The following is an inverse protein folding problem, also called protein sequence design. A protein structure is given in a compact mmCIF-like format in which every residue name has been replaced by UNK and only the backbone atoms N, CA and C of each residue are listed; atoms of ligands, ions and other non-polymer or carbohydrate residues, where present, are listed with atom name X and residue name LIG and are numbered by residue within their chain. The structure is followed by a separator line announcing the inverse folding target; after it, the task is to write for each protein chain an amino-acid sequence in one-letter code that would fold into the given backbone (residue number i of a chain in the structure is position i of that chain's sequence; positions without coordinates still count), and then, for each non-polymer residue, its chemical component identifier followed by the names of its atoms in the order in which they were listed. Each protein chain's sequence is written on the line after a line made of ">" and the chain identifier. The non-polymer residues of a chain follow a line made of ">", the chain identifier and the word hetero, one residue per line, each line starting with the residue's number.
data_IF_827733327012
#
_entry.id   IF_827733327012
#
_cell.length_a   1.000
_cell.length_b   1.000
_cell.length_c   1.000
_cell.angle_alpha   90.00
_cell.angle_beta   90.00
_cell.angle_gamma   90.00
#
_symmetry.space_group_name_H-M   'P 1'
#
loop_
_entity.id
_entity.type
_entity.pdbx_description
1 polymer ?
#
# COMPACT_ATOMS: atom_id res chain seq x y z
N UNK A 1 -25.20 -3.37 3.66
CA UNK A 1 -24.11 -4.50 4.35
C UNK A 1 -23.76 -4.68 5.96
N UNK A 2 -23.86 -6.35 6.24
CA UNK A 2 -23.61 -6.20 6.95
C UNK A 2 -22.23 -6.70 7.54
N UNK A 3 -21.32 -6.59 8.65
CA UNK A 3 -20.01 -6.93 8.87
C UNK A 3 -19.96 -7.91 9.73
N UNK A 4 -19.32 -9.03 9.50
CA UNK A 4 -19.66 -9.97 10.58
C UNK A 4 -18.52 -10.67 11.81
N UNK A 5 -17.58 -9.84 11.39
CA UNK A 5 -16.11 -9.63 12.40
C UNK A 5 -15.60 -8.67 12.55
N UNK A 6 -14.89 -8.00 13.99
CA UNK A 6 -14.38 -7.26 14.00
C UNK A 6 -13.40 -6.57 12.97
N UNK A 7 -13.25 -5.92 12.27
CA UNK A 7 -11.56 -5.72 11.41
C UNK A 7 -10.85 -4.81 11.94
N UNK A 8 -9.49 -5.27 11.70
CA UNK A 8 -8.16 -4.57 12.66
C UNK A 8 -7.22 -4.29 11.12
N UNK A 9 -7.18 -2.75 10.91
CA UNK A 9 -5.83 -2.41 10.23
C UNK A 9 -4.56 -2.40 10.40
N UNK A 10 -4.05 -3.63 10.38
CA UNK A 10 -2.29 -3.44 10.38
C UNK A 10 -1.67 -2.49 9.53
N UNK A 11 -2.22 -1.46 9.74
CA UNK A 11 -1.02 0.27 9.23
C UNK A 11 -1.00 1.00 10.03
N UNK A 12 -0.09 1.84 10.01
CA UNK A 12 -0.22 3.71 10.38
C UNK A 12 -0.47 4.57 9.43
N UNK A 13 -0.74 4.10 7.80
CA UNK A 13 -0.76 4.52 6.87
C UNK A 13 -1.99 5.80 6.91
N UNK A 14 -2.05 6.64 6.81
CA UNK A 14 -3.50 7.78 6.80
C UNK A 14 -3.80 7.21 5.90
N UNK A 15 -3.35 7.11 4.44
CA UNK A 15 -4.26 6.66 3.22
C UNK A 15 -4.86 5.36 3.12
N UNK A 16 -4.41 4.47 3.39
CA UNK A 16 -4.66 2.64 3.76
C UNK A 16 -6.33 2.90 4.90
N UNK A 17 -6.22 3.89 6.04
CA UNK A 17 -7.19 4.16 6.67
C UNK A 17 -8.61 5.05 5.91
N UNK A 18 -8.18 6.03 4.92
CA UNK A 18 -8.96 6.84 4.61
C UNK A 18 -9.84 5.70 3.31
N UNK A 19 -8.92 4.51 2.61
CA UNK A 19 -9.37 3.87 1.75
C UNK A 19 -10.43 3.00 2.20
N UNK A 20 -10.17 2.36 3.54
CA UNK A 20 -11.06 1.44 4.30
C UNK A 20 -12.01 2.27 4.84
N UNK A 21 -11.65 3.57 5.04
CA UNK A 21 -12.97 3.66 5.52
C UNK A 21 -14.12 4.41 4.23
N UNK A 22 -13.52 4.39 3.13
CA UNK A 22 -14.73 4.58 1.87
C UNK A 22 -15.27 3.07 1.47
N UNK A 23 -14.52 2.18 1.89
CA UNK A 23 -15.30 0.92 1.81
C UNK A 23 -16.53 0.76 2.77
N UNK A 24 -16.73 1.83 3.81
CA UNK A 24 -17.89 1.53 4.56
C UNK A 24 -17.82 0.64 5.82
N UNK A 25 -16.67 0.17 5.93
CA UNK A 25 -16.60 -0.86 6.90
C UNK A 25 -15.92 -0.47 8.43
N UNK A 26 -16.35 -0.97 9.58
CA UNK A 26 -15.80 0.08 11.19
C UNK A 26 -14.88 -1.51 11.21
N UNK A 27 -13.67 -0.34 11.60
CA UNK A 27 -11.83 -1.20 11.79
C UNK A 27 -11.41 -0.23 13.14
N UNK A 28 -10.53 -0.73 13.23
CA UNK A 28 -9.59 -0.72 14.70
C UNK A 28 -8.63 -0.23 13.64
N UNK A 29 -7.37 0.70 14.18
CA UNK A 29 -6.12 0.01 13.98
C UNK A 29 -5.10 -0.40 15.31
N UNK A 30 -4.02 -1.48 14.68
CA UNK A 30 -3.18 -1.55 15.66
C UNK A 30 -2.38 -1.75 14.73
N UNK A 31 -0.78 -1.62 15.17
CA UNK A 31 0.50 -1.80 13.85
C UNK A 31 1.80 -2.61 14.86
N UNK A 32 2.19 -3.62 14.43
CA UNK A 32 3.22 -4.28 14.76
C UNK A 32 4.65 -3.86 14.14
N UNK A 33 5.92 -3.63 14.64
CA UNK A 33 7.01 -3.72 14.01
C UNK A 33 7.69 -4.92 13.74
N UNK A 34 7.64 -4.94 12.29
CA UNK A 34 7.76 -6.36 11.45
C UNK A 34 9.23 -6.29 11.06
N UNK A 35 10.15 -6.88 10.86
CA UNK A 35 11.36 -7.20 9.89
C UNK A 35 11.25 -7.04 8.34
N UNK A 36 11.48 -6.08 7.67
CA UNK A 36 11.28 -5.80 6.16
C UNK A 36 11.99 -6.07 5.02
N UNK A 37 13.36 -6.66 5.66
CA UNK A 37 14.26 -7.66 5.11
C UNK A 37 13.44 -8.62 4.04
N UNK A 38 13.62 -8.35 3.18
CA UNK A 38 13.02 -9.59 2.21
C UNK A 38 14.49 -10.74 0.75
N UNK A 39 13.94 -11.47 1.34
CA UNK A 39 15.53 -12.11 -0.17
C UNK A 39 14.40 -12.04 -1.19
N UNK A 40 13.53 -11.97 -1.70
CA UNK A 40 12.87 -12.33 -2.82
C UNK A 40 12.90 -11.20 -3.42
N UNK A 41 13.11 -11.74 -5.10
CA UNK A 41 13.62 -10.65 -6.18
C UNK A 41 12.02 -10.21 -7.11
N UNK A 42 11.36 -11.06 -7.24
CA UNK A 42 9.87 -10.32 -7.89
C UNK A 42 9.18 -9.29 -6.81
N UNK A 43 8.44 -7.87 -7.23
CA UNK A 43 7.92 -7.01 -6.40
C UNK A 43 6.70 -7.97 -5.96
N UNK A 44 5.80 -8.53 -6.59
CA UNK A 44 4.82 -9.03 -6.02
C UNK A 44 4.93 -9.81 -5.24
N UNK A 45 6.11 -11.09 -5.11
CA UNK A 45 6.39 -11.50 -3.94
C UNK A 45 6.33 -10.85 -2.54
N UNK A 46 7.46 -9.80 -2.94
CA UNK A 46 7.89 -8.95 -1.65
C UNK A 46 6.69 -8.08 -1.16
N UNK A 47 6.18 -7.54 -1.87
CA UNK A 47 4.96 -6.76 -1.11
C UNK A 47 3.58 -7.84 -0.38
N UNK A 48 3.94 -9.08 -1.10
CA UNK A 48 2.45 -10.08 -0.66
C UNK A 48 3.44 -10.97 0.67
N UNK A 49 4.62 -10.96 0.86
CA UNK A 49 5.17 -11.62 1.99
C UNK A 49 5.31 -10.27 3.32
N UNK A 50 5.32 -9.20 2.78
CA UNK A 50 5.58 -8.08 3.77
C UNK A 50 3.74 -7.94 4.29
N UNK A 51 2.97 -7.99 3.53
CA UNK A 51 1.70 -7.37 4.16
C UNK A 51 1.24 -8.84 5.13
N UNK A 52 1.55 -10.03 4.68
CA UNK A 52 1.56 -11.29 5.61
C UNK A 52 2.47 -11.53 6.73
N UNK A 53 3.61 -10.84 6.90
CA UNK A 53 4.18 -10.75 8.19
C UNK A 53 3.15 -9.43 8.73
N UNK A 54 3.09 -8.26 8.14
CA UNK A 54 2.21 -7.25 8.88
C UNK A 54 1.06 -7.73 9.55
N UNK A 55 -0.02 -8.63 9.27
CA UNK A 55 -1.32 -9.26 9.27
C UNK A 55 -1.07 -10.24 10.32
N UNK A 56 -0.26 -10.60 10.25
CA UNK A 56 0.01 -12.07 10.96
C UNK A 56 0.78 -11.63 12.74
N UNK A 57 1.53 -10.30 12.62
CA UNK A 57 2.08 -9.68 13.67
C UNK A 57 1.04 -9.55 14.92
N UNK A 58 -0.25 -8.80 13.82
CA UNK A 58 -1.00 -7.95 14.48
C UNK A 58 -2.34 -9.16 15.26
N UNK A 59 -2.26 -10.05 14.03
CA UNK A 59 -3.37 -11.44 14.37
C UNK A 59 -2.82 -11.93 16.05
N UNK A 60 -1.79 -11.92 16.42
CA UNK A 60 -0.64 -13.26 17.25
C UNK A 60 -1.29 -12.18 18.31
N UNK A 61 -1.31 -10.71 18.66
CA UNK A 61 -1.71 -10.33 19.69
C UNK A 61 -3.48 -9.98 20.09
N UNK A 62 -3.61 -10.31 18.95
CA UNK A 62 -5.26 -10.78 19.37
C UNK A 62 -6.32 -11.68 19.25
N UNK A 63 -6.28 -12.48 20.61
CA UNK A 63 -6.90 -13.81 20.51
C UNK A 63 -8.21 -13.77 20.48
N UNK A 64 -8.97 -13.34 20.30
CA UNK A 64 -10.58 -13.09 20.18
C UNK A 64 -10.65 -13.34 18.70
N UNK A 65 -12.03 -13.72 18.31
CA UNK A 65 -12.41 -13.37 16.51
C UNK A 65 -12.17 -12.15 16.25
N UNK A 66 -11.61 -12.07 15.17
CA UNK A 66 -11.51 -11.27 14.51
C UNK A 66 -11.03 -10.99 12.69
N UNK A 67 -10.76 -10.27 12.36
CA UNK A 67 -10.30 -9.84 10.58
C UNK A 67 -9.05 -9.24 11.11
N UNK A 68 -7.72 -9.35 10.17
CA UNK A 68 -6.98 -8.60 9.81
C UNK A 68 -6.37 -7.86 8.94
N UNK A 69 -6.16 -7.04 8.41
CA UNK A 69 -5.88 -6.51 7.00
C UNK A 69 -4.37 -6.00 6.99
N UNK A 70 -3.45 -6.76 6.35
CA UNK A 70 -2.21 -5.73 6.48
C UNK A 70 -2.03 -5.60 4.83
N UNK A 71 -1.15 -4.64 5.02
CA UNK A 71 -0.81 -4.16 3.27
C UNK A 71 0.65 -3.63 3.11
N UNK A 72 1.33 -3.86 2.02
CA UNK A 72 2.50 -3.16 1.83
C UNK A 72 2.49 -2.74 0.44
N UNK A 73 3.15 -1.59 0.51
CA UNK A 73 3.43 -1.02 -1.13
C UNK A 73 4.62 -0.59 -1.50
N UNK A 74 5.17 -0.63 -2.68
CA UNK A 74 6.61 -0.63 -3.55
C UNK A 74 6.62 -0.02 -4.47
N UNK A 75 7.36 0.73 -5.14
CA UNK A 75 7.51 1.27 -6.46
C UNK A 75 8.75 0.87 -7.24
N UNK A 76 8.22 0.20 -8.19
CA UNK A 76 9.03 -0.55 -8.82
C UNK A 76 9.83 -0.09 -10.37
N UNK A 77 11.21 0.33 -10.33
CA UNK A 77 11.80 0.86 -11.45
C UNK A 77 13.23 0.17 -12.45
N UNK A 78 13.56 -0.03 -12.72
CA UNK A 78 14.38 -0.71 -13.77
C UNK A 78 14.97 -1.79 -13.26
N UNK A 79 13.99 -2.60 -12.75
CA UNK A 79 14.50 -3.87 -11.90
C UNK A 79 14.80 -3.64 -10.52
N UNK A 80 14.82 -2.42 -9.86
CA UNK A 80 15.01 -2.15 -8.45
C UNK A 80 13.70 -1.38 -7.89
N UNK A 81 13.80 -1.99 -6.55
CA UNK A 81 13.02 -1.04 -5.59
C UNK A 81 12.84 0.37 -4.97
N UNK A 82 12.38 1.26 -5.75
CA UNK A 82 12.54 2.64 -4.92
C UNK A 82 12.14 2.62 -3.49
N UNK A 83 12.63 2.58 -2.33
CA UNK A 83 12.08 3.24 -1.15
C UNK A 83 11.70 4.22 -0.61
N UNK A 84 11.75 4.77 0.68
CA UNK A 84 11.75 6.62 0.68
C UNK A 84 12.95 6.71 0.30
N UNK A 85 13.00 8.24 -0.08
CA UNK A 85 14.38 8.84 0.14
C UNK A 85 15.76 8.81 1.30
N UNK A 86 16.45 8.70 1.18
CA UNK A 86 17.35 9.18 2.68
C UNK A 86 17.38 10.54 2.89
N UNK A 87 17.65 11.48 1.60
CA UNK A 87 17.42 13.34 1.85
C UNK A 87 17.11 13.89 0.90
N UNK A 88 16.96 14.86 0.95
CA UNK A 88 16.73 15.31 -0.23
C UNK A 88 17.58 15.57 -1.68
N UNK A 89 18.85 15.25 -1.71
CA UNK A 89 18.95 14.88 -2.91
C UNK A 89 19.18 13.38 -2.84
N UNK A 90 18.49 12.70 -2.67
CA UNK A 90 17.83 11.02 -3.07
C UNK A 90 16.98 11.49 -3.47
N UNK A 91 16.08 12.12 -3.21
CA UNK A 91 14.40 12.37 -3.45
C UNK A 91 14.72 13.21 -4.78
N UNK A 92 15.19 14.02 -4.93
CA UNK A 92 16.14 14.34 -6.37
C UNK A 92 16.26 13.66 -7.59
N UNK A 93 17.21 12.79 -6.97
CA UNK A 93 18.07 11.91 -7.68
C UNK A 93 16.77 10.76 -7.96
N UNK A 94 16.06 10.51 -7.39
CA UNK A 94 14.57 9.43 -7.89
C UNK A 94 13.51 9.97 -8.36
N UNK A 95 13.25 11.56 -8.68
CA UNK A 95 12.44 12.30 -8.86
C UNK A 95 13.20 12.45 -11.14
N UNK A 96 14.44 12.50 -10.70
CA UNK A 96 14.92 12.63 -12.50
C UNK A 96 14.82 11.47 -12.63
N UNK A 97 15.06 10.15 -12.04
CA UNK A 97 14.67 8.84 -12.47
C UNK A 97 13.50 8.99 -13.06
N UNK A 98 12.62 9.34 -12.45
CA UNK A 98 10.82 8.79 -12.51
C UNK A 98 10.74 10.04 -14.05
N UNK A 99 11.18 11.14 -14.09
CA UNK A 99 10.77 12.20 -14.99
C UNK A 99 10.24 12.01 -16.35
N UNK A 100 9.60 11.50 -16.68
CA UNK A 100 9.13 11.38 -18.39
C UNK A 100 8.99 10.05 -18.98
N UNK A 101 9.16 8.88 -17.98
CA UNK A 101 8.91 8.07 -17.85
C UNK A 101 7.58 6.77 -16.89
N UNK A 102 8.21 5.68 -17.39
CA UNK A 102 6.83 5.40 -16.60
C UNK A 102 7.27 4.27 -15.39
N UNK A 103 6.82 3.99 -13.70
CA UNK A 103 7.03 3.37 -12.76
C UNK A 103 5.99 2.19 -12.90
N UNK A 104 6.26 1.19 -11.67
CA UNK A 104 5.23 -0.01 -11.45
C UNK A 104 4.99 0.00 -10.37
N UNK A 105 3.99 0.61 -9.32
CA UNK A 105 3.79 0.36 -7.93
C UNK A 105 2.90 -0.89 -7.77
N UNK A 106 3.56 -2.14 -6.75
CA UNK A 106 2.85 -2.80 -6.33
C UNK A 106 2.41 -3.16 -5.12
N UNK A 107 1.24 -3.33 -4.59
CA UNK A 107 0.41 -3.09 -3.33
C UNK A 107 0.36 -4.55 -3.17
N UNK A 108 0.99 -5.32 -2.00
CA UNK A 108 0.18 -6.64 -1.53
C UNK A 108 -0.56 -6.54 -0.25
N UNK A 109 -1.72 -7.15 -0.37
CA UNK A 109 -2.68 -7.15 0.61
C UNK A 109 -2.94 -8.37 1.41
N UNK A 110 -2.49 -8.88 2.81
CA UNK A 110 -3.32 -10.03 3.08
C UNK A 110 -4.47 -9.87 4.55
N UNK A 111 -5.56 -10.58 4.12
CA UNK A 111 -6.65 -10.82 5.15
C UNK A 111 -6.36 -12.11 5.74
N UNK A 112 -6.19 -11.89 6.80
CA UNK A 112 -6.07 -12.94 8.06
C UNK A 112 -7.78 -13.21 8.60
N UNK A 113 -8.49 -14.12 8.81
CA UNK A 113 -9.35 -14.15 9.94
C UNK A 113 -9.30 -15.63 10.73
N UNK A 114 -9.59 -14.76 12.00
CA UNK A 114 -9.41 -15.88 13.25
C UNK A 114 -10.97 -16.19 13.24
N UNK A 115 -11.52 -17.13 13.40
CA UNK A 115 -12.78 -17.68 13.68
C UNK A 115 -13.01 -19.08 14.57
N UNK A 116 -13.70 -19.07 15.42
CA UNK A 116 -13.75 -20.49 16.47
C UNK A 116 -12.16 -20.84 16.90
N UNK A 117 -11.64 -19.83 17.45
CA UNK A 117 -9.84 -20.48 17.33
C UNK A 117 -9.01 -21.07 16.07
N UNK A 118 -9.58 -21.38 14.55
CA UNK A 118 -9.39 -21.37 13.87
C UNK A 118 -8.75 -20.03 13.03
N UNK A 119 -7.69 -20.09 11.96
CA UNK A 119 -6.93 -19.27 11.23
C UNK A 119 -7.26 -19.68 10.12
N UNK A 120 -7.70 -18.61 9.08
CA UNK A 120 -7.79 -18.84 7.47
C UNK A 120 -7.09 -17.49 7.36
N UNK A 121 -6.81 -17.64 5.94
CA UNK A 121 -5.86 -16.23 5.35
C UNK A 121 -6.03 -16.41 4.12
N UNK A 122 -5.96 -15.27 3.03
CA UNK A 122 -5.65 -15.12 1.58
C UNK A 122 -4.86 -14.02 1.64
N UNK A 123 -3.63 -14.22 0.54
CA UNK A 123 -3.11 -12.81 0.07
C UNK A 123 -2.75 -12.75 -0.84
N UNK A 124 -2.45 -11.82 -1.63
CA UNK A 124 -2.78 -11.44 -3.28
C UNK A 124 -2.19 -9.62 -3.62
N UNK A 125 -1.74 -9.59 -4.49
CA UNK A 125 -1.10 -8.19 -5.01
C UNK A 125 -2.18 -7.59 -6.06
N UNK A 126 -2.07 -6.35 -6.40
CA UNK A 126 -2.22 -5.62 -7.33
C UNK A 126 -0.81 -4.86 -7.46
N UNK A 127 -0.40 -4.56 -9.13
CA UNK A 127 0.31 -3.42 -9.38
C UNK A 127 -0.61 -2.58 -10.72
N UNK A 128 0.18 -0.80 -10.68
CA UNK A 128 -0.35 -0.05 -11.70
C UNK A 128 1.04 0.52 -12.01
N UNK A 129 0.83 0.61 -13.23
CA UNK A 129 1.81 1.59 -14.07
C UNK A 129 1.46 2.84 -13.92
N UNK A 130 2.72 4.18 -13.35
CA UNK A 130 2.67 5.51 -13.64
C UNK A 130 3.23 6.03 -14.00
N UNK A 131 2.27 7.05 -14.96
CA UNK A 131 3.20 7.62 -16.37
C UNK A 131 3.65 9.09 -15.62
N UNK A 132 5.09 9.35 -15.84
CA UNK A 132 4.99 10.66 -15.30
C UNK A 132 5.47 11.80 -16.68
N UNK A 133 5.43 12.93 -16.53
CA UNK A 133 5.79 14.22 -17.09
C UNK A 133 7.08 14.49 -17.00
N UNK A 134 7.22 15.09 -18.28
CA UNK A 134 8.91 15.34 -17.73
C UNK A 134 9.01 16.24 -16.88
N UNK A 135 9.71 16.40 -15.96
CA UNK A 135 10.32 17.37 -14.93
C UNK A 135 11.61 18.15 -15.38
N UNK A 136 11.09 19.56 -15.06
CA UNK A 136 12.72 20.39 -15.03
C UNK A 136 13.16 20.35 -13.89
N UNK A 137 14.35 20.40 -13.59
CA UNK A 137 15.48 21.19 -12.61
C UNK A 137 14.69 21.71 -11.06
N UNK A 138 14.12 22.85 -12.12
CA UNK A 138 14.05 23.81 -11.18
C UNK A 138 12.52 23.39 -10.50
N UNK A 139 10.87 22.53 -10.96
CA UNK A 139 10.18 21.72 -10.36
C UNK A 139 10.77 20.71 -9.45
N UNK A 140 11.70 19.62 -9.85
CA UNK A 140 11.97 18.91 -8.82
C UNK A 140 12.49 19.34 -7.85
N UNK A 141 13.35 20.50 -7.58
CA UNK A 141 13.85 21.27 -6.50
C UNK A 141 12.30 21.81 -5.51
N UNK A 142 11.96 22.43 -6.02
CA UNK A 142 10.54 23.16 -5.48
C UNK A 142 9.52 22.14 -4.66
N UNK A 143 9.27 20.62 -5.48
CA UNK A 143 9.00 20.19 -5.01
C UNK A 143 9.45 19.06 -3.94
N UNK A 144 10.57 18.69 -4.27
CA UNK A 144 11.80 18.39 -3.01
C UNK A 144 11.18 19.17 -1.89
N UNK A 145 11.38 20.36 -1.62
CA UNK A 145 11.83 21.92 -0.63
C UNK A 145 10.27 21.86 -0.11
N UNK A 146 8.67 21.06 -0.17
CA UNK A 146 7.68 20.85 -0.15
C UNK A 146 7.78 19.57 1.44
N UNK A 147 8.52 18.83 1.27
CA UNK A 147 8.97 17.66 2.16
C UNK A 147 7.94 16.97 1.89
N UNK A 148 7.07 17.07 0.79
CA UNK A 148 5.71 15.66 1.08
C UNK A 148 6.75 14.46 -0.13
N UNK A 149 7.95 14.52 -0.45
CA UNK A 149 8.65 13.42 -1.00
C UNK A 149 9.11 12.08 0.46
N UNK A 150 9.54 13.12 0.98
CA UNK A 150 10.56 12.62 1.91
C UNK A 150 10.06 11.06 3.24
N UNK A 151 8.80 11.11 3.06
CA UNK A 151 7.98 10.07 3.97
C UNK A 151 7.33 8.67 2.61
N UNK A 152 7.74 8.85 1.23
CA UNK A 152 6.87 8.26 0.31
C UNK A 152 8.03 7.18 -0.66
N UNK A 153 7.53 6.07 -1.00
CA UNK A 153 8.16 5.15 -1.66
C UNK A 153 8.25 5.90 -3.18
N UNK A 154 9.65 5.95 -3.75
CA UNK A 154 10.14 6.38 -4.96
C UNK A 154 9.87 8.02 -4.94
N UNK A 155 9.93 8.48 -3.89
CA UNK A 155 9.64 10.36 -3.33
C UNK A 155 8.54 11.18 -3.98
N UNK A 156 7.34 10.73 -4.21
CA UNK A 156 6.15 10.94 -4.73
C UNK A 156 4.69 10.57 -3.74
N UNK A 157 3.67 11.29 -3.95
CA UNK A 157 2.68 11.31 -3.52
C UNK A 157 1.45 11.66 -5.05
N UNK A 158 0.69 10.24 -4.95
CA UNK A 158 -0.16 10.33 -6.24
C UNK A 158 -1.53 11.49 -5.50
N UNK A 159 -1.47 11.39 -4.63
CA UNK A 159 -2.74 12.29 -3.98
C UNK A 159 -1.43 13.54 -3.34
N UNK A 160 -1.88 15.00 -3.66
CA UNK A 160 -0.88 15.70 -3.23
C UNK A 160 -0.47 16.39 -4.00
N UNK A 161 0.89 17.64 -4.08
CA UNK A 161 1.72 18.32 -5.15
C UNK A 161 2.02 17.47 -6.16
N UNK A 162 2.75 16.20 -5.60
CA UNK A 162 3.37 15.28 -6.78
C UNK A 162 2.07 14.64 -8.00
N UNK A 163 0.79 14.74 -7.68
CA UNK A 163 -0.27 14.42 -8.68
C UNK A 163 0.46 14.99 -10.09
N UNK A 164 0.51 16.56 -9.81
CA UNK A 164 1.02 17.32 -10.91
C UNK A 164 1.65 16.70 -12.26
N UNK A 165 2.88 16.26 -11.31
CA UNK A 165 3.70 15.50 -12.30
C UNK A 165 3.10 13.74 -12.98
N UNK A 166 1.92 13.39 -12.75
CA UNK A 166 1.10 12.19 -13.46
C UNK A 166 0.67 12.42 -14.43
N UNK A 167 0.82 12.14 -15.50
CA UNK A 167 0.27 12.01 -16.21
C UNK A 167 -0.66 11.08 -16.99
N UNK A 168 -0.68 10.33 -16.05
CA UNK A 168 -1.37 9.01 -16.41
C UNK A 168 -0.98 7.67 -15.46
N UNK A 169 -2.58 7.07 -15.48
CA UNK A 169 -2.19 5.47 -14.47
C UNK A 169 -2.40 4.31 -15.52
N UNK A 170 -2.29 3.33 -15.62
CA UNK A 170 -2.70 2.42 -15.99
C UNK A 170 -3.13 1.19 -14.58
N UNK A 171 -4.00 1.04 -14.53
CA UNK A 171 -4.35 -0.16 -13.47
C UNK A 171 -5.04 0.47 -12.63
N UNK A 172 -5.51 -0.17 -11.30
CA UNK A 172 -6.32 0.57 -10.21
C UNK A 172 -5.64 1.75 -9.25
N UNK A 173 -5.64 2.95 -9.25
CA UNK A 173 -5.45 4.19 -8.60
C UNK A 173 -5.40 4.05 -7.26
N UNK A 174 -6.24 3.16 -6.15
CA UNK A 174 -5.79 2.59 -5.21
C UNK A 174 -5.01 2.34 -4.77
N UNK A 175 -4.48 1.16 -5.80
CA UNK A 175 -3.61 0.18 -6.26
C UNK A 175 -2.39 1.16 -5.62
N UNK A 176 -1.88 2.42 -6.22
CA UNK A 176 -1.15 3.63 -5.99
C UNK A 176 -1.04 4.06 -4.68
N UNK A 177 -1.84 4.44 -4.49
CA UNK A 177 -2.16 5.33 -2.91
C UNK A 177 -2.10 4.12 -1.87
N UNK A 178 -1.72 2.72 -2.36
CA UNK A 178 -1.36 1.62 -1.00
C UNK A 178 -2.83 0.72 -0.63
N UNK A 179 -3.97 0.52 -0.71
CA UNK A 179 -4.62 -0.48 -0.37
C UNK A 179 -5.84 -0.50 -2.23
N UNK A 180 -5.65 -1.53 -2.80
CA UNK A 180 -6.54 -1.39 -3.66
C UNK A 180 -8.17 -2.00 -3.45
N UNK A 181 -8.68 -0.70 -3.87
CA UNK A 181 -10.26 -0.68 -2.58
C UNK A 181 -11.30 -1.62 -3.44
N UNK A 182 -11.50 -1.42 -4.87
CA UNK A 182 -12.20 -2.69 -5.37
C UNK A 182 -12.04 -4.16 -5.00
N UNK A 183 -10.42 -4.53 -4.93
CA UNK A 183 -10.48 -5.91 -4.72
C UNK A 183 -10.26 -6.24 -3.20
N UNK A 184 -10.15 -5.08 -2.31
CA UNK A 184 -10.19 -5.30 -1.02
C UNK A 184 -11.72 -5.62 -0.69
N UNK A 185 -12.09 -5.16 -1.05
CA UNK A 185 -13.95 -4.96 -0.85
C UNK A 185 -14.52 -6.24 -1.83
N UNK A 186 -14.29 -7.25 -3.20
CA UNK A 186 -14.20 -8.21 -2.98
C UNK A 186 -13.80 -9.23 -2.62
N UNK A 187 -12.87 -9.26 -2.35
CA UNK A 187 -12.42 -10.04 -0.87
C UNK A 187 -13.09 -10.38 0.43
N UNK A 188 -13.44 -9.33 0.91
CA UNK A 188 -14.24 -9.08 1.82
C UNK A 188 -15.43 -9.72 1.98
N UNK A 189 -16.10 -9.72 0.84
CA UNK A 189 -17.18 -10.30 0.31
C UNK A 189 -17.09 -11.71 -0.01
N UNK A 190 -15.77 -12.40 -0.95
CA UNK A 190 -15.49 -13.19 -1.10
C UNK A 190 -15.60 -15.00 0.07
N UNK A 191 -14.76 -13.97 1.53
CA UNK A 191 -14.26 -14.39 2.23
C UNK A 191 -15.67 -14.08 3.85
N UNK A 192 -17.09 -14.12 3.00
CA UNK A 192 -18.27 -13.41 4.13
C UNK A 192 -17.78 -13.00 4.71
N UNK A 193 -16.80 -11.81 5.04
CA UNK A 193 -16.62 -10.91 6.61
C UNK A 193 -17.42 -9.61 6.04
N UNK A 194 -18.11 -9.55 4.93
CA UNK A 194 -19.05 -8.59 4.67
C UNK A 194 -20.25 -9.31 3.66
N UNK A 195 -21.75 -9.17 4.09
CA UNK A 195 -22.72 -10.20 3.38
C UNK A 195 -24.06 -9.18 3.13
N UNK A 196 -24.39 -9.51 2.27
CA UNK A 196 -25.58 -8.96 2.17
C UNK A 196 -26.74 -9.52 3.06
N UNK A 197 -27.58 -8.91 3.68
CA UNK A 197 -28.59 -9.44 4.34
C UNK A 197 -29.83 -9.80 3.74
#
# INVERSE_FOLDING_TARGET
>A
MTQTLPIILASASPRRREILSMIGVDFTVDVSDVNEDISRKEPGEIVSELAKRKANAVLLSHPADCVVIGSDTIVWKDGAVLGKPADAEDAARMLRNLSGDTNTVYTGVCIMIRKNGRVTGDAFYEAADVLFAPMSEAEIKAYVATGEPMDKAGAYAVQGIGGRFIRGIHGDFYTVMGLPMCRVYEKLRELQVLTEE
#
